data_IF_036898749510
#
_entry.id   IF_036898749510
#
_cell.length_a   1.000
_cell.length_b   1.000
_cell.length_c   1.000
_cell.angle_alpha   90.00
_cell.angle_beta   90.00
_cell.angle_gamma   90.00
#
_symmetry.space_group_name_H-M   'P 1'
#
loop_
_entity.id
_entity.type
_entity.pdbx_description
1 polymer ?
#
# COMPACT_ATOMS: atom_id res chain seq x y z
N UNK A 1 13.65 -8.64 -5.57
CA UNK A 1 12.76 -9.30 -5.74
C UNK A 1 11.72 -8.45 -6.66
N UNK A 2 11.34 -8.67 -7.98
CA UNK A 2 10.90 -8.91 -9.09
C UNK A 2 9.59 -8.97 -9.21
N UNK A 3 7.79 -8.82 -9.02
CA UNK A 3 7.14 -9.21 -10.19
C UNK A 3 6.86 -8.90 -11.36
N UNK A 4 6.97 -9.56 -12.45
CA UNK A 4 7.07 -9.21 -13.71
C UNK A 4 5.33 -8.97 -14.24
N UNK A 5 4.62 -9.53 -13.82
CA UNK A 5 3.50 -9.62 -14.10
C UNK A 5 3.17 -10.45 -15.35
N UNK A 6 2.66 -9.39 -16.24
CA UNK A 6 2.57 -10.00 -17.44
C UNK A 6 3.98 -9.64 -18.59
N UNK A 7 4.51 -9.34 -18.10
CA UNK A 7 5.87 -8.78 -19.01
C UNK A 7 7.03 -9.86 -19.00
N UNK A 8 7.04 -10.79 -20.31
CA UNK A 8 8.07 -11.41 -20.36
C UNK A 8 9.36 -11.46 -19.49
N UNK A 9 10.33 -12.31 -19.32
CA UNK A 9 11.08 -12.25 -18.63
C UNK A 9 12.45 -11.68 -19.56
N UNK A 10 12.58 -12.19 -20.81
CA UNK A 10 13.34 -11.36 -21.69
C UNK A 10 13.24 -10.02 -21.88
N UNK A 11 11.89 -9.35 -21.80
CA UNK A 11 11.76 -7.65 -22.08
C UNK A 11 12.34 -7.05 -20.92
N UNK A 12 12.72 -8.02 -20.13
CA UNK A 12 13.42 -7.44 -18.56
C UNK A 12 14.92 -6.83 -18.96
N UNK A 13 15.84 -7.51 -20.24
CA UNK A 13 17.19 -7.27 -20.26
C UNK A 13 17.88 -8.06 -18.99
N UNK A 14 19.19 -7.74 -19.32
CA UNK A 14 20.39 -8.28 -18.27
C UNK A 14 20.11 -7.34 -16.78
N UNK A 15 19.86 -9.03 -15.86
CA UNK A 15 19.39 -8.29 -14.22
C UNK A 15 20.61 -8.78 -13.44
N UNK A 16 21.04 -7.88 -12.34
CA UNK A 16 22.12 -7.99 -11.20
C UNK A 16 22.08 -9.47 -11.07
N UNK A 17 23.32 -10.23 -10.63
CA UNK A 17 22.93 -11.41 -9.79
C UNK A 17 22.04 -11.19 -8.81
N UNK A 18 21.74 -11.99 -8.16
CA UNK A 18 20.81 -12.45 -6.86
C UNK A 18 19.61 -11.90 -7.44
N UNK A 19 19.25 -11.15 -8.92
CA UNK A 19 18.05 -10.83 -8.86
C UNK A 19 16.64 -11.92 -9.03
N UNK A 20 15.94 -11.81 -7.58
CA UNK A 20 14.90 -12.85 -7.66
C UNK A 20 13.80 -12.34 -8.69
N UNK A 21 13.21 -12.91 -9.58
CA UNK A 21 12.15 -12.41 -10.99
C UNK A 21 11.36 -13.62 -11.03
N UNK A 22 9.77 -13.01 -10.32
CA UNK A 22 9.01 -14.37 -10.93
C UNK A 22 7.89 -13.57 -11.70
N UNK A 23 6.80 -14.35 -12.71
CA UNK A 23 5.59 -13.62 -12.66
C UNK A 23 4.52 -12.95 -11.60
N UNK A 24 4.28 -13.77 -10.93
CA UNK A 24 3.90 -13.94 -9.69
C UNK A 24 4.68 -13.95 -8.41
N UNK A 25 4.32 -13.21 -7.65
CA UNK A 25 5.25 -13.07 -5.86
C UNK A 25 4.00 -13.47 -4.86
N UNK A 26 4.04 -13.93 -3.42
CA UNK A 26 3.55 -13.95 -2.74
C UNK A 26 3.78 -12.53 -2.06
N UNK A 27 2.66 -11.29 -2.80
CA UNK A 27 3.44 -9.82 -1.86
C UNK A 27 3.44 -9.67 -0.45
N UNK A 28 2.46 -10.44 0.59
CA UNK A 28 2.67 -9.85 1.59
C UNK A 28 3.36 -10.60 2.17
N UNK A 29 3.97 -11.98 1.83
CA UNK A 29 5.49 -12.47 2.32
C UNK A 29 6.88 -12.28 2.05
N UNK A 30 6.74 -11.52 0.43
CA UNK A 30 7.82 -11.22 0.01
C UNK A 30 8.64 -9.99 0.54
N UNK A 31 7.07 -8.90 0.88
CA UNK A 31 7.42 -7.69 1.77
C UNK A 31 8.27 -7.72 2.89
N UNK A 32 7.81 -8.85 3.63
CA UNK A 32 9.11 -8.99 4.72
C UNK A 32 10.01 -9.09 4.90
N UNK A 33 10.70 -9.69 3.67
CA UNK A 33 12.17 -9.49 3.36
C UNK A 33 12.85 -8.81 2.50
N UNK A 34 12.03 -7.43 2.34
CA UNK A 34 12.46 -6.39 1.86
C UNK A 34 12.99 -5.35 2.80
N UNK A 35 13.71 -4.18 2.35
CA UNK A 35 14.03 -3.20 3.20
C UNK A 35 13.27 -1.63 2.43
N UNK A 36 12.78 -1.78 0.98
CA UNK A 36 11.84 -0.95 -0.07
C UNK A 36 10.81 -1.36 -0.61
N UNK A 37 9.85 -1.37 -1.06
CA UNK A 37 8.78 -1.36 -1.67
C UNK A 37 9.13 -0.30 -3.08
N UNK A 38 9.09 -1.18 -3.79
CA UNK A 38 8.93 0.01 -5.36
C UNK A 38 7.63 -0.08 -6.12
N UNK A 39 6.60 0.53 -6.37
CA UNK A 39 5.30 0.14 -7.26
C UNK A 39 4.88 1.21 -7.66
N UNK A 40 3.71 1.13 -8.42
CA UNK A 40 2.93 2.29 -9.19
C UNK A 40 1.90 2.93 -8.06
N UNK A 41 1.84 2.56 -6.61
CA UNK A 41 1.59 3.35 -5.97
C UNK A 41 -0.37 2.78 -5.79
N UNK A 42 -0.69 1.55 -6.20
CA UNK A 42 -2.20 1.29 -6.17
C UNK A 42 -2.22 0.98 -4.14
N UNK A 43 -3.06 1.70 -3.72
CA UNK A 43 -3.81 1.22 -2.57
C UNK A 43 -3.02 -0.13 -1.74
N UNK A 44 -4.17 -0.98 -2.23
CA UNK A 44 -3.22 -2.25 -1.64
C UNK A 44 -1.48 -2.55 -1.42
N UNK A 45 -1.56 -2.52 -2.30
CA UNK A 45 0.24 -2.22 -2.48
C UNK A 45 1.09 -1.45 -1.24
N UNK A 46 0.58 -0.28 -1.58
CA UNK A 46 1.07 0.46 -0.61
C UNK A 46 0.90 0.51 0.96
N UNK A 47 -0.15 -0.11 1.07
CA UNK A 47 -0.75 -0.38 2.64
C UNK A 47 0.02 -1.42 3.12
N UNK A 48 0.32 -2.72 2.21
CA UNK A 48 0.79 -3.43 2.68
C UNK A 48 2.01 -3.23 2.91
N UNK A 49 2.80 -2.79 2.02
CA UNK A 49 4.30 -2.35 1.97
C UNK A 49 4.06 -1.17 3.34
N UNK A 50 4.08 -0.49 3.76
CA UNK A 50 3.65 0.29 5.06
C UNK A 50 3.40 -0.44 6.42
N UNK A 51 2.42 -1.85 6.18
CA UNK A 51 2.40 -2.57 7.37
C UNK A 51 3.51 -3.75 7.34
N UNK A 52 4.05 -3.96 6.53
CA UNK A 52 5.39 -4.46 6.77
C UNK A 52 6.90 -3.61 7.10
N UNK A 53 6.28 -2.56 7.64
CA UNK A 53 6.89 -1.12 7.91
C UNK A 53 8.14 -0.87 7.03
N UNK A 54 7.97 -0.55 5.42
CA UNK A 54 8.94 -0.42 4.62
C UNK A 54 8.25 0.76 3.81
N UNK A 55 9.93 1.86 3.42
CA UNK A 55 9.44 2.82 2.75
C UNK A 55 9.08 2.36 1.68
N UNK A 56 7.89 3.48 0.34
CA UNK A 56 7.76 3.23 -0.54
C UNK A 56 8.26 4.04 -1.59
N UNK A 57 8.95 3.37 -2.57
CA UNK A 57 9.10 4.60 -3.81
C UNK A 57 7.92 4.23 -5.01
N UNK A 58 6.99 4.90 -4.88
CA UNK A 58 6.19 5.65 -6.34
C UNK A 58 6.35 5.34 -7.54
N UNK A 59 5.71 4.98 -8.17
CA UNK A 59 5.59 5.32 -9.86
C UNK A 59 4.31 5.55 -10.39
N UNK A 60 3.56 6.86 -10.00
CA UNK A 60 2.19 6.92 -10.06
C UNK A 60 1.86 6.95 -11.58
N UNK A 61 1.05 6.31 -12.64
CA UNK A 61 0.05 6.09 -13.37
C UNK A 61 -1.18 6.40 -13.91
N UNK A 62 -1.62 6.89 -12.69
CA UNK A 62 -3.41 6.54 -12.99
C UNK A 62 -3.78 7.91 -11.43
N UNK A 63 -5.02 8.36 -11.83
CA UNK A 63 -5.82 8.82 -10.80
C UNK A 63 -5.35 9.06 -9.32
N UNK A 64 -5.64 7.83 -9.17
CA UNK A 64 -5.53 7.33 -7.30
C UNK A 64 -4.11 7.24 -6.67
N UNK A 65 -3.55 6.74 -7.67
CA UNK A 65 -2.15 6.26 -7.31
C UNK A 65 -1.27 8.20 -7.16
N UNK A 66 -2.09 9.00 -7.66
CA UNK A 66 -1.26 10.29 -7.52
C UNK A 66 -1.49 10.81 -5.85
N UNK A 67 -2.94 10.18 -5.94
CA UNK A 67 -3.36 10.76 -4.56
C UNK A 67 -2.22 9.82 -3.29
N UNK A 68 -2.45 8.66 -3.54
CA UNK A 68 -1.25 7.91 -2.85
C UNK A 68 0.06 8.47 -2.67
N UNK A 69 0.28 8.77 -3.73
CA UNK A 69 2.19 9.17 -4.03
C UNK A 69 2.09 10.24 -3.23
N UNK A 70 1.39 11.66 -3.24
CA UNK A 70 1.45 13.08 -2.51
C UNK A 70 1.04 12.69 -0.87
N UNK A 71 0.39 11.24 -0.86
CA UNK A 71 0.23 11.37 0.81
C UNK A 71 1.47 10.33 1.30
N UNK A 72 2.10 9.63 0.89
CA UNK A 72 3.10 8.90 1.08
C UNK A 72 4.22 10.26 1.23
N UNK A 73 4.62 10.79 0.45
CA UNK A 73 5.31 11.89 0.56
C UNK A 73 5.18 12.77 1.38
N UNK A 74 3.98 13.57 1.54
CA UNK A 74 3.75 13.91 2.74
C UNK A 74 3.71 13.58 4.15
N UNK A 75 3.26 12.17 4.55
CA UNK A 75 3.76 12.00 5.09
C UNK A 75 5.45 11.40 6.18
N UNK A 76 6.07 11.68 4.31
CA UNK A 76 7.37 11.31 4.64
C UNK A 76 7.42 9.26 4.73
N UNK A 77 6.96 8.91 3.81
CA UNK A 77 6.95 7.16 4.32
C UNK A 77 7.42 6.71 2.75
N UNK A 78 7.22 7.93 1.45
CA UNK A 78 7.73 7.72 0.31
C UNK A 78 8.44 8.26 -0.40
N UNK A 79 8.71 7.89 -1.53
CA UNK A 79 9.19 9.10 -2.69
C UNK A 79 8.60 8.80 -4.09
N UNK A 80 7.99 9.96 -4.10
CA UNK A 80 7.13 10.27 -5.81
C UNK A 80 8.23 10.27 -6.93
N UNK A 81 8.41 9.11 -7.91
CA UNK A 81 8.96 9.73 -9.03
C UNK A 81 8.03 9.39 -9.88
N UNK A 82 7.81 10.32 -11.41
CA UNK A 82 7.10 10.53 -12.43
C UNK A 82 7.64 9.92 -13.24
N UNK A 83 6.73 8.48 -13.57
CA UNK A 83 7.10 7.58 -14.42
C UNK A 83 7.58 8.18 -15.82
N UNK A 84 6.76 9.16 -16.41
CA UNK A 84 7.15 9.10 -17.91
C UNK A 84 8.30 10.25 -18.15
N UNK A 85 9.01 10.31 -17.23
CA UNK A 85 10.22 11.48 -17.26
C UNK A 85 11.56 10.57 -16.48
N UNK A 86 11.44 9.43 -15.92
CA UNK A 86 12.42 9.13 -15.26
C UNK A 86 13.39 8.27 -15.69
N UNK A 87 14.47 8.42 -15.42
CA UNK A 87 15.50 7.78 -15.53
C UNK A 87 16.09 6.57 -14.84
N UNK A 88 16.65 5.40 -15.01
CA UNK A 88 16.97 4.30 -13.73
C UNK A 88 17.72 4.95 -13.18
N UNK A 89 18.74 6.24 -13.14
CA UNK A 89 19.75 6.54 -12.32
C UNK A 89 18.62 7.53 -11.12
N UNK A 90 17.23 8.36 -11.74
CA UNK A 90 16.14 8.68 -10.64
C UNK A 90 15.17 7.62 -9.69
N UNK A 91 14.95 6.17 -9.81
CA UNK A 91 14.85 5.31 -9.82
C UNK A 91 15.59 5.00 -8.06
N UNK A 92 17.06 4.86 -8.94
CA UNK A 92 18.01 4.02 -7.91
C UNK A 92 18.04 5.91 -6.81
N UNK A 93 17.79 6.60 -7.32
CA UNK A 93 18.23 8.03 -6.18
C UNK A 93 16.96 8.03 -5.32
N UNK A 94 15.23 7.71 -5.66
CA UNK A 94 14.68 7.39 -5.01
C UNK A 94 14.52 6.71 -4.06
N UNK A 95 15.23 5.13 -4.72
CA UNK A 95 15.61 4.12 -3.48
C UNK A 95 16.23 4.40 -2.28
N UNK A 96 17.51 5.15 -2.87
CA UNK A 96 18.70 5.35 -1.63
C UNK A 96 17.95 6.20 -0.49
N UNK A 97 17.19 7.21 -1.34
CA UNK A 97 16.31 8.66 -0.24
C UNK A 97 14.99 7.39 0.66
N UNK A 98 14.32 6.73 0.01
CA UNK A 98 13.49 5.81 0.87
C UNK A 98 14.40 5.15 1.74
N UNK A 99 15.24 4.88 1.69
CA UNK A 99 16.75 3.56 2.74
C UNK A 99 17.24 4.76 3.56
N UNK A 100 16.71 5.87 3.52
CA UNK A 100 17.57 7.03 4.81
C UNK A 100 17.04 6.53 6.23
N UNK A 101 17.93 6.67 7.36
CA UNK A 101 17.49 5.90 8.67
C UNK A 101 16.10 6.97 9.02
N UNK A 102 16.12 7.98 8.46
CA UNK A 102 15.04 9.12 8.96
C UNK A 102 13.62 8.50 8.26
N UNK A 103 13.41 7.97 7.17
CA UNK A 103 12.41 7.12 6.35
C UNK A 103 12.39 5.70 7.28
N UNK A 104 13.10 5.17 6.77
CA UNK A 104 12.80 3.83 7.16
C UNK A 104 12.64 3.55 8.84
N UNK A 105 12.90 4.39 10.16
CA UNK A 105 12.68 4.65 11.15
C UNK A 105 11.09 5.25 11.48
N UNK A 106 10.71 5.97 10.37
CA UNK A 106 8.93 6.42 10.02
C UNK A 106 8.40 5.48 9.58
N UNK A 107 8.12 5.07 8.60
CA UNK A 107 8.07 3.53 8.12
C UNK A 107 7.95 2.16 8.88
N UNK A 108 8.76 2.37 9.79
CA UNK A 108 9.13 0.83 10.77
C UNK A 108 7.68 1.35 12.05
N UNK A 109 7.91 2.70 12.41
CA UNK A 109 6.51 2.80 13.17
C UNK A 109 5.33 3.20 13.07
N UNK A 110 5.02 3.42 11.28
CA UNK A 110 3.84 3.40 11.06
C UNK A 110 3.26 1.63 10.68
N UNK A 111 4.18 0.91 10.46
CA UNK A 111 3.93 -0.56 10.09
C UNK A 111 3.32 -0.85 11.83
N UNK A 112 4.06 -0.74 12.51
CA UNK A 112 3.59 -0.90 13.87
C UNK A 112 2.29 -0.89 14.57
N UNK A 113 2.08 0.84 14.01
CA UNK A 113 0.46 1.12 13.99
C UNK A 113 -0.44 0.75 13.40
N UNK A 114 -0.29 0.21 11.79
CA UNK A 114 -1.18 -0.27 11.34
C UNK A 114 -1.30 -1.70 11.58
N UNK A 115 -0.15 -2.24 12.33
CA UNK A 115 -0.77 -4.04 12.64
C UNK A 115 -1.36 -4.10 13.69
N UNK A 116 -1.54 -2.96 14.65
CA UNK A 116 -2.03 -2.84 16.12
C UNK A 116 -3.68 -2.55 15.75
N UNK A 117 -3.98 -1.76 14.81
CA UNK A 117 -4.94 -1.18 14.19
C UNK A 117 -6.30 -2.64 14.44
N UNK A 118 -7.25 -2.52 14.83
CA UNK A 118 -8.67 -3.50 14.91
C UNK A 118 -9.04 -2.83 13.55
N UNK A 119 -8.95 -2.94 12.41
CA UNK A 119 -9.40 -2.05 11.04
C UNK A 119 -10.25 -3.28 10.42
N UNK A 120 -10.04 -4.67 10.41
CA UNK A 120 -11.04 -5.56 10.38
C UNK A 120 -12.21 -5.88 10.90
N UNK A 121 -11.72 -6.03 12.43
CA UNK A 121 -12.93 -5.85 13.38
C UNK A 121 -13.67 -4.80 13.32
N UNK A 122 -13.30 -3.48 13.20
CA UNK A 122 -13.83 -2.49 13.32
C UNK A 122 -15.08 -2.47 12.19
N UNK A 123 -14.64 -2.81 10.70
CA UNK A 123 -15.33 -3.11 9.99
C UNK A 123 -16.71 -4.00 9.90
N UNK A 124 -15.79 -4.91 10.35
CA UNK A 124 -17.38 -6.22 10.65
C UNK A 124 -18.27 -5.74 12.00
N UNK A 125 -17.95 -4.87 13.09
CA UNK A 125 -18.26 -4.79 13.83
C UNK A 125 -19.78 -3.10 13.38
N UNK A 126 -19.32 -2.83 12.31
CA UNK A 126 -19.87 -1.53 12.04
C UNK A 126 -20.97 -2.61 10.92
N UNK A 127 -20.58 -3.35 9.86
CA UNK A 127 -21.59 -3.86 9.03
C UNK A 127 -22.89 -4.82 9.92
N UNK A 128 -22.48 -5.25 11.08
CA UNK A 128 -23.44 -6.06 12.11
C UNK A 128 -24.01 -5.12 12.46
N UNK A 129 -23.96 -3.98 12.96
CA UNK A 129 -24.93 -2.79 13.60
C UNK A 129 -25.69 -2.06 12.43
N UNK A 130 -25.18 -2.31 11.13
CA UNK A 130 -26.14 -1.60 9.92
C UNK A 130 -26.94 -2.65 9.95
N UNK A 131 -27.06 -3.86 10.05
CA UNK A 131 -27.75 -5.13 9.44
C UNK A 131 -28.54 -5.41 10.56
N UNK A 132 -28.99 -4.73 12.22
CA UNK A 132 -29.61 -4.86 12.94
C UNK A 132 -30.99 -4.23 12.55
N UNK A 133 -32.16 -5.63 12.76
CA UNK A 133 -33.29 -5.17 12.14
C UNK A 133 -33.69 -3.80 12.68
N UNK A 134 -34.40 -2.83 11.80
CA UNK A 134 -34.99 -1.85 12.27
C UNK A 134 -35.84 -1.77 13.30
N UNK A 135 -36.29 -2.15 14.45
CA UNK A 135 -37.14 -1.47 15.48
C UNK A 135 -38.50 -1.34 15.09
N UNK A 136 -39.26 -2.15 14.34
CA UNK A 136 -40.70 -1.72 13.92
C UNK A 136 -41.51 -1.05 14.87
N UNK A 137 -41.64 0.10 14.45
CA UNK A 137 -42.27 1.05 15.19
C UNK A 137 -44.06 0.39 15.23
N UNK A 138 -44.53 0.03 16.48
CA UNK A 138 -45.65 -0.85 16.20
C UNK A 138 -46.81 0.30 16.28
N UNK A 139 -48.00 0.27 15.13
CA UNK A 139 -49.28 0.82 15.12
C UNK A 139 -49.56 1.74 16.30
N UNK A 140 -49.10 3.05 16.46
CA UNK A 140 -49.89 3.63 17.21
C UNK A 140 -51.23 3.36 17.24
N UNK A 141 -51.77 2.71 18.82
CA UNK A 141 -53.29 2.95 19.08
C UNK A 141 -53.73 3.96 19.30
N UNK A 142 -54.57 4.26 18.22
CA UNK A 142 -55.60 5.39 18.06
C UNK A 142 -56.83 4.99 18.95
N UNK A 143 -56.53 5.88 19.97
CA UNK A 143 -57.63 6.00 20.94
C UNK A 143 -58.68 6.99 20.35
N UNK A 144 -59.62 6.45 20.13
CA UNK A 144 -60.89 7.25 20.09
C UNK A 144 -61.92 7.74 21.15
N UNK A 145 -61.91 8.74 21.74
CA UNK A 145 -63.10 9.74 22.21
C UNK A 145 -63.91 10.30 20.94
#
# INVERSE_FOLDING_TARGET
MIASGVTPLADLGPLPGGSLVRPFLPQVAALRSCDVAVCHGGNNTAMEALTAGLPVVVLPFSTDQFAVAADLVASGLGVAVDPSRATAHDVVAAIRLALSPAMTRRAAAMGRTLRRAPGQERAAALLLRTNAPRRSHGPGTRERA
#
